data_IF_483533209443
#
_entry.id   IF_483533209443
#
_cell.length_a   1.000
_cell.length_b   1.000
_cell.length_c   1.000
_cell.angle_alpha   90.00
_cell.angle_beta   90.00
_cell.angle_gamma   90.00
#
_symmetry.space_group_name_H-M   'P 1'
#
loop_
_entity.id
_entity.type
_entity.pdbx_description
1 polymer ?
#
# COMPACT_ATOMS: atom_id res chain seq x y z
N UNK A 1 -50.64 4.70 -3.52
CA UNK A 1 -49.66 3.80 -2.08
C UNK A 1 -48.73 3.08 -3.43
N UNK A 2 -48.40 2.97 -4.47
CA UNK A 2 -47.62 2.49 -5.35
C UNK A 2 -46.63 3.57 -5.53
N UNK A 3 -46.32 4.57 -5.83
CA UNK A 3 -45.42 5.65 -6.31
C UNK A 3 -44.71 5.77 -5.16
N UNK A 4 -45.08 5.72 -3.94
CA UNK A 4 -44.21 5.93 -2.38
C UNK A 4 -43.42 4.49 -2.59
N UNK A 5 -43.71 3.54 -2.75
CA UNK A 5 -42.80 2.01 -2.67
C UNK A 5 -41.51 2.31 -3.65
N UNK A 6 -42.05 2.81 -4.72
CA UNK A 6 -40.68 2.98 -6.02
C UNK A 6 -39.70 4.16 -5.56
N UNK A 7 -39.87 5.10 -4.36
CA UNK A 7 -39.31 6.34 -3.77
C UNK A 7 -38.59 5.60 -2.88
N UNK A 8 -39.30 5.06 -2.13
CA UNK A 8 -38.73 3.93 -0.84
C UNK A 8 -37.34 2.95 -1.44
N UNK A 9 -37.15 2.48 -2.45
CA UNK A 9 -36.69 1.43 -3.25
C UNK A 9 -35.30 2.21 -3.63
N UNK A 10 -35.90 3.53 -4.46
CA UNK A 10 -34.58 4.29 -5.04
C UNK A 10 -33.30 5.04 -4.12
N UNK A 11 -34.51 5.39 -2.70
CA UNK A 11 -33.58 5.72 -1.70
C UNK A 11 -32.53 4.79 -1.19
N UNK A 12 -32.78 3.28 -0.94
CA UNK A 12 -32.19 2.28 -0.76
C UNK A 12 -30.99 2.20 -1.71
N UNK A 13 -31.25 2.25 -2.79
CA UNK A 13 -29.94 2.08 -3.92
C UNK A 13 -29.17 3.38 -4.25
N UNK A 14 -29.53 4.62 -3.78
CA UNK A 14 -28.60 5.81 -3.53
C UNK A 14 -27.76 5.49 -2.38
N UNK A 15 -28.04 5.09 -1.28
CA UNK A 15 -27.24 4.74 -0.24
C UNK A 15 -25.78 3.58 -0.37
N UNK A 16 -26.34 2.80 -1.44
CA UNK A 16 -25.39 1.47 -1.37
C UNK A 16 -24.16 1.70 -2.64
N UNK A 17 -24.47 2.58 -3.44
CA UNK A 17 -23.50 3.45 -4.64
C UNK A 17 -22.16 3.88 -3.80
N UNK A 18 -22.59 4.46 -2.47
CA UNK A 18 -21.73 5.30 -1.94
C UNK A 18 -20.07 4.46 -0.88
N UNK A 19 -20.36 3.18 -0.38
CA UNK A 19 -19.49 2.35 -0.51
C UNK A 19 -18.51 1.69 -1.21
N UNK A 20 -17.76 2.78 -1.75
CA UNK A 20 -16.50 2.09 -3.10
C UNK A 20 -15.88 1.38 -1.87
N UNK A 21 -15.41 0.14 -2.04
CA UNK A 21 -14.39 -0.18 -0.93
C UNK A 21 -13.33 0.39 -1.15
N UNK A 22 -13.00 0.74 0.05
CA UNK A 22 -12.10 1.64 0.32
C UNK A 22 -10.98 0.72 0.86
N UNK A 23 -9.98 0.56 -0.06
CA UNK A 23 -8.80 -0.01 0.12
C UNK A 23 -7.58 1.01 0.93
N UNK A 24 -6.57 0.00 1.70
CA UNK A 24 -5.34 0.73 1.93
C UNK A 24 -5.39 1.50 0.59
N UNK A 25 -4.80 1.03 -0.20
CA UNK A 25 -4.02 1.24 -1.75
C UNK A 25 -4.87 3.27 -1.99
N UNK A 26 -6.19 2.95 -1.95
CA UNK A 26 -7.52 3.83 -1.97
C UNK A 26 -6.58 5.16 -1.25
N UNK A 27 -6.95 4.76 0.20
CA UNK A 27 -6.48 6.05 1.16
C UNK A 27 -4.57 6.32 0.73
N UNK A 28 -4.04 5.41 0.30
CA UNK A 28 -2.64 6.04 0.18
C UNK A 28 -2.79 6.69 -1.13
N UNK A 29 -3.00 6.46 -2.33
CA UNK A 29 -3.17 7.34 -3.84
C UNK A 29 -3.13 8.61 -3.48
N UNK A 30 -4.08 8.74 -2.72
CA UNK A 30 -4.52 11.11 -2.09
C UNK A 30 -3.09 11.32 -2.47
N UNK A 31 -2.06 10.76 -1.97
CA UNK A 31 -0.85 11.36 -1.64
C UNK A 31 0.34 10.86 -2.83
N UNK A 32 0.04 10.73 -3.91
CA UNK A 32 0.76 10.21 -4.83
C UNK A 32 1.50 11.82 -5.75
N UNK A 33 0.57 12.66 -5.43
CA UNK A 33 0.73 13.90 -5.98
C UNK A 33 1.52 14.93 -4.92
N UNK A 34 1.55 14.57 -3.87
CA UNK A 34 2.06 15.61 -2.75
C UNK A 34 3.64 16.16 -2.99
N UNK A 35 4.15 17.28 -2.81
CA UNK A 35 5.01 17.79 -3.43
C UNK A 35 6.30 16.73 -2.57
N UNK A 36 6.05 16.98 -1.44
CA UNK A 36 6.93 15.73 -0.64
C UNK A 36 6.90 14.52 -0.56
N UNK A 37 6.42 13.88 -1.16
CA UNK A 37 5.69 12.55 -1.45
C UNK A 37 6.94 12.18 -2.78
N UNK A 38 6.49 10.47 -2.74
CA UNK A 38 7.43 9.84 -3.88
C UNK A 38 6.84 8.86 -3.86
N UNK A 39 6.19 8.49 -5.26
CA UNK A 39 5.26 7.26 -5.26
C UNK A 39 5.97 6.31 -6.49
N UNK A 40 6.13 5.18 -5.98
CA UNK A 40 6.25 3.87 -7.48
C UNK A 40 5.04 2.90 -7.21
N UNK A 41 4.50 2.51 -8.22
CA UNK A 41 3.66 1.45 -8.68
C UNK A 41 4.02 0.58 -9.91
N UNK A 42 4.22 -0.25 -9.34
CA UNK A 42 4.46 -1.55 -10.52
C UNK A 42 3.54 -3.00 -10.37
N UNK A 43 3.19 -2.72 -11.79
CA UNK A 43 2.09 -4.11 -11.97
C UNK A 43 2.29 -4.54 -13.34
N UNK A 44 1.65 -5.72 -13.49
CA UNK A 44 1.62 -6.58 -14.82
C UNK A 44 3.19 -6.71 -15.26
N UNK A 45 3.47 -6.51 -16.76
CA UNK A 45 4.64 -6.59 -17.48
C UNK A 45 5.61 -5.93 -16.89
N UNK A 46 5.62 -5.20 -16.04
CA UNK A 46 6.39 -4.06 -15.54
C UNK A 46 7.19 -4.39 -14.87
N UNK A 47 6.07 -4.90 -13.68
CA UNK A 47 6.47 -5.77 -12.55
C UNK A 47 7.46 -7.02 -12.58
N UNK A 48 6.97 -7.32 -13.54
CA UNK A 48 7.57 -9.18 -14.17
C UNK A 48 9.20 -8.59 -14.50
N UNK A 49 9.44 -7.11 -15.49
CA UNK A 49 10.73 -7.74 -16.07
C UNK A 49 11.60 -6.73 -14.80
N UNK A 50 11.34 -6.02 -14.09
CA UNK A 50 11.70 -5.71 -12.56
C UNK A 50 12.31 -6.70 -11.77
N UNK A 51 11.18 -7.31 -11.58
CA UNK A 51 11.56 -8.95 -10.73
C UNK A 51 12.44 -10.14 -11.58
N UNK A 52 12.52 -9.97 -12.61
CA UNK A 52 13.22 -11.21 -13.70
C UNK A 52 15.21 -10.55 -14.11
N UNK A 53 15.06 -8.84 -13.32
CA UNK A 53 16.54 -8.43 -13.22
C UNK A 53 17.11 -8.91 -12.05
N UNK A 54 16.37 -9.99 -11.09
CA UNK A 54 16.62 -9.76 -9.57
C UNK A 54 16.77 -11.34 -9.91
N UNK A 55 17.63 -12.57 -10.28
CA UNK A 55 17.33 -13.77 -10.52
C UNK A 55 17.04 -15.07 -9.93
N UNK A 56 16.56 -14.09 -8.58
CA UNK A 56 16.42 -15.04 -7.30
C UNK A 56 15.24 -14.81 -5.90
N UNK A 57 13.84 -14.21 -6.79
CA UNK A 57 12.86 -14.11 -6.32
C UNK A 57 12.01 -15.28 -6.29
N UNK A 58 11.68 -16.15 -5.47
CA UNK A 58 10.45 -17.12 -6.09
C UNK A 58 8.90 -16.78 -6.00
N UNK A 59 9.02 -15.65 -4.98
CA UNK A 59 7.92 -14.87 -4.94
C UNK A 59 7.19 -14.37 -5.91
N UNK A 60 5.99 -14.38 -6.71
CA UNK A 60 4.84 -14.14 -7.38
C UNK A 60 4.22 -12.86 -7.40
N UNK A 61 5.31 -11.75 -7.23
CA UNK A 61 4.69 -10.27 -6.82
C UNK A 61 3.35 -9.89 -7.96
N UNK A 62 2.52 -9.72 -8.08
CA UNK A 62 1.43 -9.05 -8.53
C UNK A 62 1.62 -7.44 -8.69
N UNK A 63 1.76 -6.89 -7.57
CA UNK A 63 1.61 -5.31 -7.19
C UNK A 63 2.35 -4.68 -6.53
N UNK A 64 3.38 -3.74 -6.83
CA UNK A 64 3.97 -2.80 -5.68
C UNK A 64 3.13 -1.89 -5.40
N UNK A 65 3.40 -1.14 -4.53
CA UNK A 65 2.88 0.31 -3.91
C UNK A 65 3.83 0.50 -3.57
N UNK A 66 4.99 1.77 -3.37
CA UNK A 66 5.28 2.38 -2.40
C UNK A 66 5.25 3.90 -2.86
N UNK A 67 5.12 4.23 -1.02
CA UNK A 67 5.11 5.97 -1.25
C UNK A 67 6.16 6.42 0.12
N UNK A 68 7.21 7.16 -0.15
CA UNK A 68 8.05 7.72 0.45
C UNK A 68 7.87 9.22 0.77
N UNK A 69 7.70 9.77 1.72
CA UNK A 69 7.25 10.86 2.54
C UNK A 69 8.35 11.50 3.66
N UNK A 70 8.60 12.62 2.90
CA UNK A 70 9.93 13.23 3.20
C UNK A 70 9.86 14.23 4.21
N UNK A 71 10.91 14.73 4.81
CA UNK A 71 10.35 15.93 5.65
C UNK A 71 9.75 15.94 6.97
N UNK A 72 9.70 14.54 7.71
CA UNK A 72 8.98 14.30 8.51
C UNK A 72 7.61 14.46 8.20
N UNK A 73 6.80 14.15 6.94
CA UNK A 73 5.80 14.45 6.33
C UNK A 73 5.35 12.90 6.86
N UNK A 74 4.25 12.65 6.68
CA UNK A 74 3.25 11.46 6.83
C UNK A 74 1.91 11.39 6.18
N UNK A 75 1.19 10.51 6.57
CA UNK A 75 -0.07 10.32 6.34
C UNK A 75 -1.09 11.07 7.65
N UNK A 76 -1.84 11.65 7.52
CA UNK A 76 -3.11 12.46 8.41
C UNK A 76 -3.08 11.49 9.01
N UNK A 77 -3.59 11.93 10.46
CA UNK A 77 -3.86 10.99 11.61
C UNK A 77 -5.42 10.13 11.19
N UNK A 78 -5.98 10.78 10.73
CA UNK A 78 -7.40 10.73 10.00
C UNK A 78 -7.18 9.25 9.05
N UNK A 79 -6.35 9.61 8.34
CA UNK A 79 -6.06 8.82 7.20
C UNK A 79 -5.47 7.24 7.99
N UNK A 80 -4.42 7.80 8.80
CA UNK A 80 -3.54 6.29 9.54
C UNK A 80 -5.42 5.69 10.15
N UNK A 81 -5.79 6.05 10.83
CA UNK A 81 -6.64 5.72 11.61
C UNK A 81 -7.58 4.52 10.45
N UNK A 82 -8.01 5.55 9.56
CA UNK A 82 -9.08 4.60 8.63
C UNK A 82 -7.44 3.21 7.87
N UNK A 83 -6.65 4.02 7.72
CA UNK A 83 -5.52 2.11 6.97
C UNK A 83 -5.89 1.27 8.01
N UNK A 84 -5.66 1.84 9.46
CA UNK A 84 -6.06 0.32 10.47
C UNK A 84 -7.29 -0.25 10.45
N UNK A 85 -7.96 0.29 10.88
CA UNK A 85 -9.85 0.06 10.43
C UNK A 85 -9.82 -0.93 9.18
N UNK A 86 -9.20 -0.58 8.05
CA UNK A 86 -9.35 -1.47 6.94
C UNK A 86 -8.48 -2.61 6.59
N UNK A 87 -7.16 -2.65 7.57
CA UNK A 87 -6.39 -3.50 7.84
C UNK A 87 -6.91 -4.54 9.00
N UNK A 88 -7.48 -4.37 9.42
CA UNK A 88 -8.55 -5.09 10.39
C UNK A 88 -9.60 -5.69 10.10
N UNK A 89 -10.31 -4.92 9.35
CA UNK A 89 -11.25 -5.64 8.44
C UNK A 89 -10.92 -6.24 7.45
N UNK A 90 -10.02 -6.41 6.79
CA UNK A 90 -9.04 -7.15 5.94
C UNK A 90 -8.65 -8.30 6.44
N UNK A 91 -8.69 -8.71 7.48
CA UNK A 91 -7.77 -9.74 8.27
C UNK A 91 -6.40 -9.81 8.08
N UNK A 92 -5.87 -8.62 8.10
CA UNK A 92 -4.22 -8.51 8.09
C UNK A 92 -3.56 -8.82 9.36
N UNK A 93 -2.88 -9.70 9.55
CA UNK A 93 -1.92 -10.06 10.72
C UNK A 93 -0.60 -9.58 10.74
N UNK A 94 -0.63 -8.78 12.18
CA UNK A 94 0.96 -8.07 12.53
C UNK A 94 1.76 -9.35 12.50
N UNK A 95 3.17 -9.38 11.57
CA UNK A 95 3.98 -10.29 11.32
C UNK A 95 5.04 -9.68 11.79
N UNK A 96 5.39 -8.29 12.14
CA UNK A 96 6.10 -7.43 12.45
C UNK A 96 6.53 -6.41 13.33
N UNK A 97 6.52 -6.12 14.36
CA UNK A 97 6.50 -4.82 14.71
C UNK A 97 7.72 -4.67 16.02
N UNK A 98 8.39 -3.87 15.54
CA UNK A 98 9.10 -2.81 15.84
C UNK A 98 9.45 -1.58 16.24
N UNK A 99 9.44 -1.39 17.71
CA UNK A 99 9.93 0.16 17.59
C UNK A 99 11.18 0.32 18.28
N UNK A 100 12.12 1.07 18.04
CA UNK A 100 13.60 1.49 18.33
C UNK A 100 13.33 3.29 18.70
N UNK A 101 14.31 3.50 19.06
CA UNK A 101 14.97 5.44 19.23
C UNK A 101 14.86 5.55 17.41
N UNK A 102 15.67 5.05 17.03
CA UNK A 102 15.79 5.24 15.54
C UNK A 102 14.49 5.41 14.32
N UNK A 103 13.73 4.34 14.67
CA UNK A 103 12.33 4.28 14.32
C UNK A 103 11.37 3.59 14.60
N UNK A 104 10.21 3.07 13.77
CA UNK A 104 9.49 1.98 13.95
C UNK A 104 9.02 1.15 12.53
N UNK A 105 9.10 -0.18 12.49
CA UNK A 105 8.83 -0.93 11.37
C UNK A 105 7.70 -1.57 11.72
N UNK A 106 6.87 -1.65 11.04
CA UNK A 106 5.39 -2.29 11.00
C UNK A 106 5.69 -3.38 9.54
N UNK A 107 4.73 -4.72 9.92
CA UNK A 107 5.01 -5.25 8.67
C UNK A 107 3.64 -6.26 8.90
N UNK A 108 2.44 -6.27 8.37
CA UNK A 108 1.29 -6.73 8.40
C UNK A 108 1.10 -7.77 7.12
N UNK A 109 0.38 -8.38 6.95
CA UNK A 109 -0.37 -9.40 6.14
C UNK A 109 -1.40 -10.54 6.16
N UNK A 110 -1.95 -10.91 5.24
CA UNK A 110 -2.62 -11.75 5.09
C UNK A 110 -2.46 -13.08 4.57
N UNK A 111 -2.26 -14.16 5.33
CA UNK A 111 -1.78 -15.42 5.18
C UNK A 111 -2.65 -16.47 4.54
N UNK A 112 -2.07 -17.02 3.35
CA UNK A 112 -3.02 -18.37 2.50
C UNK A 112 -1.90 -19.36 2.28
N UNK A 113 -1.98 -20.59 3.57
CA UNK A 113 -1.10 -21.72 3.51
C UNK A 113 0.39 -20.75 3.93
N UNK A 114 0.86 -21.45 2.84
CA UNK A 114 2.45 -20.82 3.05
C UNK A 114 2.95 -19.44 2.60
N UNK A 115 2.42 -18.88 2.19
CA UNK A 115 2.49 -17.47 1.63
C UNK A 115 1.39 -16.43 2.06
N UNK A 116 2.14 -15.23 1.87
CA UNK A 116 0.96 -13.84 2.10
C UNK A 116 0.84 -13.52 0.71
N UNK A 117 -0.79 -13.18 0.85
CA UNK A 117 -1.36 -12.42 -0.24
C UNK A 117 -1.15 -11.39 -0.31
N UNK A 118 -0.97 -10.46 0.67
CA UNK A 118 -1.11 -9.33 0.81
C UNK A 118 -0.14 -9.06 2.01
N UNK A 119 0.48 -7.79 1.20
CA UNK A 119 1.16 -7.71 2.56
C UNK A 119 1.23 -5.91 2.67
N UNK A 120 0.98 -5.38 3.70
CA UNK A 120 1.19 -3.76 3.93
C UNK A 120 2.55 -3.21 4.85
N UNK A 121 3.49 -2.69 4.54
CA UNK A 121 4.55 -2.24 5.47
C UNK A 121 4.33 -0.73 5.73
N UNK A 122 4.62 -0.30 6.91
CA UNK A 122 4.99 1.14 7.42
C UNK A 122 6.39 0.85 8.16
N UNK A 123 7.26 2.02 7.55
CA UNK A 123 8.72 2.19 7.96
C UNK A 123 8.06 3.96 8.47
N UNK A 124 9.39 4.13 9.52
CA UNK A 124 9.26 5.33 10.28
C UNK A 124 10.47 5.44 10.34
N UNK A 125 11.36 6.79 10.29
CA UNK A 125 12.56 6.87 10.46
C UNK A 125 12.90 8.49 10.93
N UNK A 126 13.53 9.13 11.23
CA UNK A 126 13.64 10.67 11.87
C UNK A 126 12.79 11.53 10.54
N UNK A 127 13.63 11.40 9.41
CA UNK A 127 13.41 12.41 8.30
C UNK A 127 12.09 11.36 7.26
N UNK A 128 11.91 10.22 7.37
CA UNK A 128 11.72 9.75 6.38
C UNK A 128 10.12 8.79 6.68
N UNK A 129 9.37 8.80 6.27
CA UNK A 129 8.24 7.37 6.46
C UNK A 129 7.81 7.12 5.00
N UNK A 130 7.67 5.47 4.65
CA UNK A 130 7.70 4.46 3.91
C UNK A 130 6.22 4.12 4.19
N UNK A 131 5.40 3.65 3.38
CA UNK A 131 4.48 3.07 3.22
C UNK A 131 4.63 2.06 1.73
N UNK A 132 4.13 0.91 2.44
CA UNK A 132 4.24 -0.10 1.32
C UNK A 132 3.24 -1.34 1.31
N UNK A 133 2.57 -1.52 -0.13
CA UNK A 133 1.72 -2.36 -0.30
C UNK A 133 2.06 -3.51 -1.35
N UNK A 134 2.27 -4.62 -1.19
CA UNK A 134 2.64 -5.73 -1.82
C UNK A 134 1.06 -6.97 -1.88
N UNK A 135 0.88 -6.93 -3.07
CA UNK A 135 0.00 -7.86 -3.45
C UNK A 135 0.68 -9.40 -4.49
N UNK A 136 0.35 -10.46 -4.29
CA UNK A 136 0.63 -11.92 -4.71
C UNK A 136 1.15 -12.70 -3.43
N UNK A 137 1.62 -13.48 -4.49
CA UNK A 137 2.25 -14.53 -3.88
C UNK A 137 3.71 -14.66 -3.35
N UNK A 138 3.44 -14.09 -2.54
CA UNK A 138 4.84 -13.19 -1.57
C UNK A 138 5.41 -14.13 -0.06
N UNK A 139 6.70 -14.35 -0.56
CA UNK A 139 7.25 -15.19 0.79
C UNK A 139 8.10 -14.30 1.67
N UNK A 140 7.71 -14.27 3.32
CA UNK A 140 8.21 -13.39 4.13
C UNK A 140 9.95 -13.04 4.09
N UNK A 141 10.40 -14.07 3.88
CA UNK A 141 11.98 -14.51 3.55
C UNK A 141 12.38 -13.69 2.45
N UNK A 142 11.81 -13.27 1.63
CA UNK A 142 12.32 -12.02 0.22
C UNK A 142 11.96 -10.70 0.14
N UNK A 143 11.20 -10.75 1.40
CA UNK A 143 10.49 -9.02 1.42
C UNK A 143 11.98 -8.27 1.31
N UNK A 144 13.08 -8.31 1.87
CA UNK A 144 14.42 -7.29 2.15
C UNK A 144 14.63 -7.61 0.50
N UNK A 145 14.60 -8.69 -0.18
CA UNK A 145 14.85 -8.81 -1.46
C UNK A 145 14.34 -8.01 -2.95
N UNK A 146 12.79 -8.07 -2.29
CA UNK A 146 11.85 -7.54 -3.40
C UNK A 146 12.03 -5.83 -2.46
N UNK A 147 12.26 -5.40 -1.54
CA UNK A 147 12.19 -3.86 -1.10
C UNK A 147 13.47 -3.84 -1.50
N UNK A 148 14.77 -4.21 -1.55
CA UNK A 148 15.84 -3.82 -2.39
C UNK A 148 15.86 -3.60 -3.57
N UNK A 149 15.00 -4.21 -4.42
CA UNK A 149 14.91 -4.83 -5.75
C UNK A 149 14.18 -3.34 -6.79
N UNK A 150 13.76 -2.64 -5.43
CA UNK A 150 13.16 -1.52 -5.52
C UNK A 150 14.20 -0.21 -6.08
N UNK A 151 14.24 0.21 -7.75
CA UNK A 151 15.25 1.20 -7.43
C UNK A 151 14.87 2.65 -7.30
N UNK A 152 15.48 2.79 -5.93
CA UNK A 152 15.68 4.29 -5.65
C UNK A 152 15.95 5.53 -6.11
N UNK A 153 16.51 5.25 -6.91
CA UNK A 153 17.60 5.96 -8.00
C UNK A 153 16.41 6.53 -9.32
N UNK A 154 15.44 5.77 -9.84
CA UNK A 154 14.61 6.04 -10.56
C UNK A 154 13.34 7.09 -9.76
N UNK A 155 13.52 7.33 -8.62
CA UNK A 155 12.98 8.13 -7.72
C UNK A 155 13.46 9.55 -7.51
N UNK A 156 14.59 9.71 -7.92
CA UNK A 156 15.40 10.70 -7.78
C UNK A 156 15.02 11.47 -9.02
N UNK A 157 15.28 10.62 -9.95
CA UNK A 157 15.28 11.11 -11.54
C UNK A 157 13.66 11.38 -11.77
N UNK A 158 12.46 11.02 -11.67
CA UNK A 158 10.93 11.94 -11.93
C UNK A 158 11.06 12.79 -11.34
N UNK A 159 11.76 13.35 -10.70
CA UNK A 159 11.75 14.63 -9.77
C UNK A 159 12.35 15.81 -11.06
N UNK A 160 13.06 15.23 -11.99
CA UNK A 160 14.00 16.05 -12.63
C UNK A 160 13.56 16.51 -13.66
N UNK A 161 12.45 15.76 -14.30
CA UNK A 161 11.56 16.20 -15.70
C UNK A 161 10.09 16.80 -15.52
N UNK A 162 9.74 17.26 -14.06
CA UNK A 162 8.83 18.58 -14.13
C UNK A 162 9.76 19.62 -13.51
N UNK A 163 10.81 20.25 -14.08
CA UNK A 163 11.24 21.60 -14.16
C UNK A 163 11.34 22.15 -15.89
#
# INVERSE_FOLDING_TARGET
>A
MKNYILLTIFSIILSSVAFGQSTVEGVLRKYRNDDNVTSIMYEGDNLKKYLKQNENIKSSVEFIDVMVFKKDTGISTKDKAKINTLLQTQAYETLIDVKSKEGKAKVMGISSADKLTNVYIELKAEDMSIYAMLKGSVLLAELSKIASSVNFEELSALKILDK
#
